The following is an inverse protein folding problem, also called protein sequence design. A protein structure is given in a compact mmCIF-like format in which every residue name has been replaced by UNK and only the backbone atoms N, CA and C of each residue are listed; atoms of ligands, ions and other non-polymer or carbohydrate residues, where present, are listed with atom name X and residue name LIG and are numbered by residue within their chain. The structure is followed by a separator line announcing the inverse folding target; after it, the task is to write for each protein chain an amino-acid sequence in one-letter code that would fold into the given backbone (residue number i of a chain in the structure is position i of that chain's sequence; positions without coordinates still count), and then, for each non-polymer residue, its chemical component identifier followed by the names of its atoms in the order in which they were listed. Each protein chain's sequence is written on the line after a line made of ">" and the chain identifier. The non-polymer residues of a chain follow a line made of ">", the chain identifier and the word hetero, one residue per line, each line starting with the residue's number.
data_IF_571022399383
#
_entry.id   IF_571022399383
#
_cell.length_a   1.000
_cell.length_b   1.000
_cell.length_c   1.000
_cell.angle_alpha   90.00
_cell.angle_beta   90.00
_cell.angle_gamma   90.00
#
_symmetry.space_group_name_H-M   'P 1'
#
loop_
_entity.id
_entity.type
_entity.pdbx_description
1 polymer ?
#
# COMPACT_ATOMS: atom_id res chain seq x y z
N UNK A 1 58.44 36.88 55.83
CA UNK A 1 57.61 36.61 54.42
C UNK A 1 57.63 35.14 54.02
N UNK A 2 56.01 34.82 54.73
CA UNK A 2 54.63 34.76 54.68
C UNK A 2 54.18 33.67 53.76
N UNK A 3 53.41 32.54 53.42
CA UNK A 3 52.55 32.55 54.50
C UNK A 3 51.94 31.22 53.86
N UNK A 4 51.65 29.89 55.26
CA UNK A 4 50.75 29.41 56.30
C UNK A 4 49.54 30.22 56.58
N UNK A 5 48.21 29.63 55.29
CA UNK A 5 46.94 29.51 55.52
C UNK A 5 46.62 28.83 54.35
N UNK A 6 46.03 27.61 54.48
CA UNK A 6 44.88 27.32 54.64
C UNK A 6 44.85 25.84 54.85
N UNK A 7 44.50 25.50 56.04
CA UNK A 7 44.18 24.43 56.53
C UNK A 7 43.29 24.51 58.10
N UNK A 8 42.33 24.98 57.78
CA UNK A 8 41.31 25.09 59.08
C UNK A 8 39.91 25.95 57.93
N UNK A 9 38.46 24.96 58.35
CA UNK A 9 37.47 25.57 57.91
C UNK A 9 36.37 23.69 57.61
N UNK A 10 36.64 22.61 58.23
CA UNK A 10 36.07 21.68 58.57
C UNK A 10 35.56 22.05 60.05
N UNK A 11 34.48 21.44 60.97
CA UNK A 11 34.13 22.57 61.54
C UNK A 11 33.62 23.70 61.44
N UNK A 12 32.39 23.56 61.32
CA UNK A 12 31.33 24.82 61.69
C UNK A 12 29.58 24.21 60.81
N UNK A 13 28.88 22.96 61.12
CA UNK A 13 27.49 23.45 61.83
C UNK A 13 26.56 23.55 60.56
N UNK A 14 25.91 22.92 59.96
CA UNK A 14 24.63 22.95 58.92
C UNK A 14 23.59 23.95 59.50
N UNK A 15 23.71 23.53 60.97
CA UNK A 15 22.12 24.03 61.71
C UNK A 15 22.65 25.72 61.98
N UNK A 16 23.63 26.44 61.81
CA UNK A 16 23.93 27.84 61.95
C UNK A 16 23.62 28.66 60.70
N UNK A 17 23.46 28.43 59.70
CA UNK A 17 23.18 29.27 58.20
C UNK A 17 22.01 29.67 57.92
N UNK A 18 20.99 28.61 58.56
CA UNK A 18 19.65 28.84 58.38
C UNK A 18 18.96 29.49 59.32
N UNK A 19 19.59 30.02 60.50
CA UNK A 19 19.17 31.10 61.65
C UNK A 19 19.54 32.46 61.28
N UNK A 20 20.91 32.20 60.31
CA UNK A 20 21.26 33.93 59.84
C UNK A 20 19.94 34.46 58.63
N UNK A 21 19.35 33.81 58.07
CA UNK A 21 18.55 33.89 56.75
C UNK A 21 17.04 34.26 57.19
N UNK A 22 16.71 34.50 58.59
CA UNK A 22 15.22 34.60 58.73
C UNK A 22 14.81 36.02 59.43
N UNK A 23 16.25 36.50 59.67
CA UNK A 23 16.06 37.32 60.58
C UNK A 23 16.75 38.87 60.17
N UNK A 24 15.90 39.98 59.89
CA UNK A 24 15.76 41.25 59.78
C UNK A 24 16.82 41.57 58.04
N UNK A 25 15.78 42.90 57.55
CA UNK A 25 16.23 43.37 56.16
C UNK A 25 17.63 43.58 56.34
N UNK A 26 18.28 43.89 55.85
CA UNK A 26 19.31 44.76 55.18
C UNK A 26 18.81 44.78 53.76
N UNK A 27 17.92 45.65 53.10
CA UNK A 27 18.21 46.44 51.77
C UNK A 27 19.03 47.75 51.81
N UNK A 28 20.02 47.73 51.04
CA UNK A 28 20.93 48.94 50.27
C UNK A 28 22.18 48.65 51.80
N UNK A 29 23.40 48.33 50.84
CA UNK A 29 24.33 48.90 50.76
C UNK A 29 25.61 47.80 50.38
N UNK A 30 25.74 48.09 48.58
CA UNK A 30 26.68 46.73 47.98
C UNK A 30 26.00 47.14 46.51
N UNK A 31 26.86 47.74 45.79
CA UNK A 31 26.46 48.18 44.73
C UNK A 31 26.27 46.95 43.55
N UNK A 32 24.52 46.60 43.00
CA UNK A 32 24.61 45.88 42.51
C UNK A 32 24.79 46.01 40.85
N UNK A 33 26.68 45.19 40.78
CA UNK A 33 26.92 44.95 39.77
C UNK A 33 26.31 43.55 39.78
N UNK A 34 24.93 43.42 38.93
CA UNK A 34 24.12 42.24 38.26
C UNK A 34 25.02 42.27 37.38
N UNK A 35 25.56 40.69 37.63
CA UNK A 35 26.08 39.98 36.57
C UNK A 35 24.93 39.30 35.95
N UNK A 36 23.96 39.74 34.97
CA UNK A 36 23.36 39.39 34.18
C UNK A 36 23.91 38.32 33.40
N UNK A 37 23.78 37.27 33.85
CA UNK A 37 23.54 36.03 33.03
C UNK A 37 22.98 36.09 31.96
N UNK A 38 23.41 36.64 30.85
CA UNK A 38 22.22 37.14 29.47
C UNK A 38 22.44 35.21 29.37
N UNK A 39 21.20 34.94 28.95
CA UNK A 39 20.55 33.42 28.65
C UNK A 39 20.86 32.90 27.45
N UNK A 40 22.26 32.51 26.78
CA UNK A 40 22.11 32.03 25.69
C UNK A 40 21.28 31.87 25.68
N UNK A 41 20.86 32.27 24.01
CA UNK A 41 19.50 31.22 23.31
C UNK A 41 19.76 30.03 23.13
N UNK A 42 18.95 29.25 23.06
CA UNK A 42 19.20 27.84 22.87
C UNK A 42 19.26 27.99 21.53
N UNK A 43 20.10 27.03 20.63
CA UNK A 43 19.44 27.08 19.08
C UNK A 43 18.26 26.07 19.13
N UNK A 44 18.04 25.88 18.10
CA UNK A 44 16.61 24.41 17.73
C UNK A 44 17.27 23.16 18.23
N UNK A 45 16.68 22.69 19.03
CA UNK A 45 16.79 20.90 19.79
C UNK A 45 16.52 20.36 18.89
N UNK A 46 17.71 19.45 18.18
CA UNK A 46 17.39 18.22 17.74
C UNK A 46 17.04 17.11 18.84
N UNK A 47 16.09 16.45 18.53
CA UNK A 47 14.68 15.66 19.65
C UNK A 47 15.01 14.23 19.11
N UNK A 48 15.05 13.72 20.47
CA UNK A 48 15.36 11.84 20.07
C UNK A 48 14.50 11.42 19.21
N UNK A 49 13.33 12.10 19.13
CA UNK A 49 12.65 11.60 18.23
C UNK A 49 12.80 11.78 16.46
N UNK A 50 13.55 13.05 16.48
CA UNK A 50 14.28 13.30 14.69
C UNK A 50 15.67 11.85 14.96
N UNK A 51 15.89 11.41 15.54
CA UNK A 51 17.01 10.87 15.73
C UNK A 51 16.61 9.40 15.37
N UNK A 52 15.65 9.22 15.90
CA UNK A 52 14.78 7.86 15.89
C UNK A 52 14.17 7.55 14.05
N UNK A 53 13.64 8.91 13.92
CA UNK A 53 12.77 8.78 12.52
C UNK A 53 13.84 8.88 11.83
N UNK A 54 15.15 9.28 11.54
CA UNK A 54 16.48 9.00 10.86
C UNK A 54 17.06 7.63 10.76
N UNK A 55 17.16 7.11 11.70
CA UNK A 55 17.56 5.63 11.52
C UNK A 55 16.23 4.99 11.63
N UNK A 56 15.11 4.89 11.73
CA UNK A 56 14.10 4.00 10.96
C UNK A 56 14.39 4.23 9.68
N UNK A 57 14.21 5.33 8.49
CA UNK A 57 14.49 6.04 7.33
C UNK A 57 15.76 4.88 7.07
N UNK A 58 16.82 4.99 7.19
CA UNK A 58 18.05 4.64 6.94
C UNK A 58 18.19 3.07 6.74
N UNK A 59 17.07 2.55 8.14
CA UNK A 59 16.79 1.35 7.94
C UNK A 59 15.94 0.15 7.14
N UNK A 60 15.09 1.14 6.33
CA UNK A 60 14.08 0.85 5.49
C UNK A 60 14.88 1.13 3.84
N UNK A 61 16.12 2.39 3.54
CA UNK A 61 16.44 2.25 2.45
C UNK A 61 17.47 1.09 2.10
N UNK A 62 18.49 0.49 3.45
CA UNK A 62 19.05 -0.37 3.30
C UNK A 62 18.58 -1.78 2.91
N UNK A 63 16.84 -1.73 3.24
CA UNK A 63 16.47 -3.09 2.87
C UNK A 63 15.87 -3.16 1.81
N UNK A 64 15.97 -2.12 0.90
CA UNK A 64 15.28 -2.21 -0.15
C UNK A 64 16.78 -2.53 -1.37
N UNK A 65 16.30 -3.52 -2.87
CA UNK A 65 17.34 -4.15 -3.59
C UNK A 65 17.87 -2.36 -3.89
N UNK A 66 19.14 -2.71 -4.21
CA UNK A 66 20.24 -1.76 -4.60
C UNK A 66 20.02 -0.87 -5.80
N UNK A 67 19.32 -1.53 -6.60
CA UNK A 67 19.17 -1.13 -8.10
C UNK A 67 17.61 -0.29 -8.20
N UNK A 68 17.57 -0.22 -6.66
CA UNK A 68 15.99 0.51 -6.70
C UNK A 68 16.41 1.64 -6.28
N UNK A 69 15.57 3.00 -6.84
CA UNK A 69 15.80 4.43 -6.54
C UNK A 69 15.15 5.09 -5.66
N UNK A 70 15.26 5.10 -4.50
CA UNK A 70 15.44 5.85 -2.99
C UNK A 70 15.50 7.71 -3.13
N UNK A 71 14.50 7.89 -2.97
CA UNK A 71 14.61 9.32 -2.44
C UNK A 71 13.90 9.75 -1.46
N UNK A 72 14.65 10.82 -0.89
CA UNK A 72 14.18 11.44 0.15
C UNK A 72 12.84 12.56 -0.03
N UNK A 73 11.45 12.29 0.63
CA UNK A 73 10.24 13.03 -0.38
C UNK A 73 10.57 14.65 0.32
N UNK A 74 10.55 15.84 -0.25
CA UNK A 74 11.01 17.13 0.15
C UNK A 74 9.93 18.09 -0.66
N UNK A 75 9.11 18.70 -0.09
CA UNK A 75 8.58 18.80 0.98
C UNK A 75 7.91 17.88 1.38
N UNK A 76 7.95 16.94 2.69
CA UNK A 76 7.90 15.55 2.60
C UNK A 76 6.43 15.59 2.83
N UNK A 77 5.73 16.57 3.91
CA UNK A 77 4.20 16.67 4.69
C UNK A 77 3.26 15.38 4.70
N UNK A 78 3.99 14.72 5.69
CA UNK A 78 3.89 13.27 6.10
C UNK A 78 4.27 11.95 5.26
N UNK A 79 5.03 12.35 4.65
CA UNK A 79 5.87 10.87 3.52
C UNK A 79 7.38 11.33 3.46
N UNK A 80 7.77 10.42 4.03
CA UNK A 80 9.55 10.24 3.88
C UNK A 80 9.74 10.63 2.79
N UNK A 81 9.27 9.14 1.96
CA UNK A 81 10.32 8.47 0.84
C UNK A 81 8.99 8.49 -0.26
N UNK A 82 10.28 8.40 -1.51
CA UNK A 82 9.50 8.02 -3.07
C UNK A 82 10.60 7.34 -3.55
N UNK A 83 9.79 5.64 -3.60
CA UNK A 83 10.83 4.56 -4.74
C UNK A 83 10.50 4.71 -5.81
N UNK A 84 11.25 4.36 -6.81
CA UNK A 84 11.08 4.01 -7.64
C UNK A 84 11.90 2.60 -8.16
N UNK A 85 11.17 1.88 -9.15
CA UNK A 85 11.16 0.67 -8.93
C UNK A 85 12.17 0.30 -10.55
N UNK A 86 13.60 -0.73 -10.41
CA UNK A 86 14.15 -1.16 -11.34
C UNK A 86 13.96 -2.56 -11.27
N UNK A 87 14.31 -3.44 -12.47
CA UNK A 87 14.58 -4.59 -12.78
C UNK A 87 15.48 -5.04 -13.68
N UNK A 88 15.89 -6.18 -13.55
CA UNK A 88 17.25 -6.67 -14.54
C UNK A 88 17.38 -6.52 -15.88
N UNK A 89 18.14 -5.70 -16.63
CA UNK A 89 18.00 -6.09 -17.50
C UNK A 89 19.42 -5.97 -18.86
N UNK A 90 19.36 -7.00 -19.10
CA UNK A 90 20.73 -7.18 -20.05
C UNK A 90 22.06 -7.18 -19.27
N UNK A 91 22.70 -6.15 -19.15
CA UNK A 91 24.12 -5.84 -18.65
C UNK A 91 23.88 -4.69 -17.22
N UNK A 92 22.44 -4.33 -17.16
CA UNK A 92 22.26 -3.34 -16.07
C UNK A 92 20.89 -3.16 -15.75
N UNK A 93 19.99 -2.61 -15.59
CA UNK A 93 18.86 -2.19 -15.10
C UNK A 93 17.98 -1.53 -15.90
N UNK A 94 16.44 -1.67 -16.11
CA UNK A 94 15.79 -0.41 -16.58
C UNK A 94 14.47 -0.48 -15.34
N UNK A 95 14.38 0.98 -15.41
CA UNK A 95 13.19 1.27 -14.85
C UNK A 95 11.87 0.81 -15.20
N UNK A 96 11.10 0.04 -14.43
CA UNK A 96 9.70 -0.78 -14.62
C UNK A 96 8.69 0.72 -14.65
N UNK A 97 9.53 2.14 -14.60
CA UNK A 97 8.35 3.33 -14.25
C UNK A 97 6.99 3.01 -13.49
N UNK A 98 7.50 1.81 -12.27
CA UNK A 98 6.25 2.24 -10.71
C UNK A 98 7.19 3.17 -10.13
N UNK A 99 6.11 3.90 -9.14
CA UNK A 99 6.34 4.81 -7.98
C UNK A 99 5.61 3.70 -6.84
N UNK A 100 6.32 4.25 -5.92
CA UNK A 100 5.70 4.06 -4.60
C UNK A 100 6.29 4.89 -3.43
N UNK A 101 4.86 5.51 -2.56
CA UNK A 101 5.29 6.45 -1.37
C UNK A 101 5.47 5.57 -0.17
N UNK A 102 6.17 6.02 1.03
CA UNK A 102 6.63 5.89 2.34
C UNK A 102 6.57 6.48 3.03
N UNK A 103 5.68 6.68 3.96
CA UNK A 103 5.26 7.33 5.60
C UNK A 103 6.56 6.14 6.42
N UNK A 104 7.84 6.61 7.05
CA UNK A 104 8.50 5.69 7.95
C UNK A 104 8.27 6.05 9.23
N UNK A 105 7.76 5.49 9.96
CA UNK A 105 7.63 5.52 11.70
C UNK A 105 8.75 4.57 12.49
N UNK A 106 9.19 5.11 13.43
CA UNK A 106 10.52 4.20 14.02
C UNK A 106 10.15 4.56 15.66
N UNK A 107 10.54 2.61 16.17
CA UNK A 107 10.44 2.91 18.05
C UNK A 107 11.29 1.57 18.28
N UNK A 108 11.73 2.19 19.72
CA UNK A 108 12.53 1.04 20.54
C UNK A 108 11.65 -0.56 20.38
N UNK A 109 10.43 -0.34 20.65
CA UNK A 109 9.59 -1.12 21.35
C UNK A 109 8.26 -1.31 20.11
N UNK A 110 7.70 -2.62 19.85
CA UNK A 110 6.39 -3.01 19.30
C UNK A 110 5.55 -3.09 19.94
N UNK A 111 4.40 -2.26 19.65
CA UNK A 111 3.31 -2.49 20.99
C UNK A 111 2.18 -3.37 20.41
N UNK A 112 2.07 -4.73 20.59
CA UNK A 112 1.27 -6.22 19.82
C UNK A 112 -0.04 -5.84 20.60
N UNK A 113 -1.30 -6.16 20.17
CA UNK A 113 -2.35 -6.09 20.65
C UNK A 113 -2.80 -7.51 19.83
N UNK A 114 -4.12 -8.13 20.23
CA UNK A 114 -4.81 -8.97 19.84
C UNK A 114 -6.19 -8.23 19.06
N UNK A 115 -6.78 -8.79 17.83
CA UNK A 115 -7.86 -8.27 17.07
C UNK A 115 -8.84 -9.04 17.04
N UNK A 116 -9.69 -9.15 17.35
CA UNK A 116 -11.33 -10.05 17.09
C UNK A 116 -11.53 -9.23 15.84
N UNK A 117 -11.15 -10.42 14.43
CA UNK A 117 -11.79 -9.99 13.10
C UNK A 117 -12.80 -11.00 12.78
N UNK A 118 -14.11 -10.52 12.35
CA UNK A 118 -15.19 -11.02 12.10
C UNK A 118 -15.16 -11.04 10.68
N UNK A 119 -15.83 -11.92 10.06
CA UNK A 119 -16.68 -12.79 8.70
C UNK A 119 -17.85 -12.75 9.03
N UNK A 120 -18.56 -11.53 8.01
CA UNK A 120 -19.81 -11.30 8.48
C UNK A 120 -20.52 -11.55 9.76
N UNK A 121 -21.09 -12.40 9.90
CA UNK A 121 -22.33 -12.32 10.77
C UNK A 121 -21.63 -13.66 11.98
N UNK A 122 -21.12 -14.45 11.79
CA UNK A 122 -20.45 -16.12 11.80
C UNK A 122 -19.54 -16.29 13.05
N UNK A 123 -18.07 -15.97 12.38
CA UNK A 123 -17.23 -16.20 12.88
C UNK A 123 -15.83 -15.05 12.82
N UNK A 124 -15.35 -15.67 14.03
CA UNK A 124 -14.52 -14.45 14.56
C UNK A 124 -13.22 -15.81 14.73
N UNK A 125 -11.79 -14.95 14.17
CA UNK A 125 -10.66 -15.03 14.03
C UNK A 125 -9.90 -14.08 14.63
N UNK A 126 -8.87 -14.68 15.17
CA UNK A 126 -7.87 -14.07 16.24
C UNK A 126 -6.56 -13.49 15.77
N UNK A 127 -6.16 -12.65 14.98
CA UNK A 127 -5.40 -11.78 14.29
C UNK A 127 -4.63 -10.96 15.34
N UNK A 128 -2.85 -11.26 15.38
CA UNK A 128 -2.32 -10.79 16.15
C UNK A 128 -1.44 -9.45 15.52
N UNK A 129 -1.61 -8.14 16.47
CA UNK A 129 -1.53 -6.96 15.35
C UNK A 129 -0.39 -6.04 16.07
N UNK A 130 0.07 -4.88 15.51
CA UNK A 130 0.74 -3.82 16.13
C UNK A 130 0.03 -2.92 16.09
N UNK A 131 -0.01 -2.07 17.01
CA UNK A 131 -0.88 -1.06 17.47
C UNK A 131 0.12 0.43 17.68
N UNK A 132 -0.15 1.08 16.62
CA UNK A 132 0.70 2.42 16.00
C UNK A 132 -0.46 4.01 15.90
N UNK A 133 0.39 5.19 16.79
CA UNK A 133 -0.70 5.84 16.32
C UNK A 133 -0.73 7.15 15.52
N UNK A 134 -1.21 7.73 14.85
CA UNK A 134 -0.76 8.27 13.59
C UNK A 134 -2.04 9.49 13.59
N UNK A 135 -1.20 10.84 13.28
CA UNK A 135 -2.07 12.09 13.02
C UNK A 135 -2.84 12.00 12.05
N UNK A 136 -4.36 12.57 12.13
CA UNK A 136 -5.52 12.29 11.34
C UNK A 136 -4.41 13.38 9.90
N UNK A 137 -4.33 14.39 10.19
CA UNK A 137 -3.79 15.29 8.93
C UNK A 137 -2.73 14.43 7.88
N UNK A 138 -2.46 13.37 8.33
CA UNK A 138 -1.28 12.65 7.69
C UNK A 138 -2.73 11.56 6.95
N UNK A 139 -3.23 10.85 7.32
CA UNK A 139 -4.11 10.40 6.90
C UNK A 139 -5.43 10.95 5.87
N UNK A 140 -5.28 12.65 6.39
CA UNK A 140 -6.30 13.35 4.85
C UNK A 140 -5.31 13.09 3.89
N UNK A 141 -3.45 13.79 3.74
CA UNK A 141 -2.90 13.75 2.91
C UNK A 141 -3.17 12.79 2.10
N UNK A 142 -3.20 11.38 2.37
CA UNK A 142 -2.97 10.19 2.31
C UNK A 142 -4.48 9.78 0.76
N UNK A 143 -5.57 10.20 1.67
CA UNK A 143 -6.82 10.00 0.90
C UNK A 143 -7.20 11.01 -0.08
N UNK A 144 -6.41 12.40 0.01
CA UNK A 144 -6.12 13.29 -1.09
C UNK A 144 -4.98 12.68 -2.06
N UNK A 145 -4.15 11.67 -1.75
CA UNK A 145 -3.24 11.44 -3.21
C UNK A 145 -4.13 10.48 -3.71
N UNK A 146 -5.09 10.01 -2.84
CA UNK A 146 -5.87 9.20 -4.04
C UNK A 146 -5.44 7.63 -4.26
N UNK A 147 -6.56 6.51 -3.71
CA UNK A 147 -6.00 5.42 -4.32
C UNK A 147 -5.20 4.75 -4.89
N UNK A 148 -4.92 5.27 -6.80
CA UNK A 148 -4.27 4.91 -7.02
C UNK A 148 -2.79 5.13 -6.88
N UNK A 149 -2.27 5.94 -5.87
CA UNK A 149 -1.17 6.43 -5.16
C UNK A 149 -0.88 5.57 -4.11
N UNK A 150 -0.74 4.25 -4.26
CA UNK A 150 -0.04 3.69 -2.64
C UNK A 150 0.47 4.25 -2.11
N UNK A 151 0.61 4.49 -0.86
CA UNK A 151 1.21 4.71 0.48
C UNK A 151 1.06 4.24 1.54
N UNK A 152 2.19 3.76 1.83
CA UNK A 152 2.56 2.49 2.67
C UNK A 152 3.57 3.26 3.73
N UNK A 153 2.13 2.93 5.07
CA UNK A 153 2.95 3.35 6.19
C UNK A 153 4.25 2.07 6.90
N UNK A 154 5.42 2.89 7.32
CA UNK A 154 6.49 1.78 7.95
C UNK A 154 6.60 1.40 9.14
N UNK A 155 6.28 0.71 9.71
CA UNK A 155 6.79 1.19 11.24
C UNK A 155 7.80 0.13 11.77
N UNK A 156 9.51 0.62 12.46
CA UNK A 156 10.58 -0.45 11.97
C UNK A 156 10.63 0.06 13.47
N UNK A 157 11.15 -1.17 14.36
CA UNK A 157 11.39 -2.07 15.53
C UNK A 157 13.17 -1.59 15.08
N UNK A 158 13.73 -0.40 15.56
CA UNK A 158 15.38 -0.53 15.56
C UNK A 158 16.21 -1.25 16.51
N UNK A 159 15.66 -1.83 17.65
CA UNK A 159 16.63 -2.84 18.35
C UNK A 159 16.57 -4.16 17.61
N UNK A 160 15.60 -4.66 16.62
CA UNK A 160 15.57 -5.72 15.89
C UNK A 160 15.78 -5.43 14.78
N UNK A 161 15.86 -4.38 13.77
CA UNK A 161 15.28 -4.05 12.37
C UNK A 161 14.67 -4.52 11.87
N UNK A 162 13.73 -5.21 12.50
CA UNK A 162 12.31 -5.68 12.29
C UNK A 162 11.41 -4.36 11.50
N UNK A 163 10.95 -4.62 10.23
CA UNK A 163 9.90 -3.29 9.63
C UNK A 163 8.72 -4.19 8.95
N UNK A 164 7.56 -3.45 9.48
CA UNK A 164 6.18 -3.55 9.34
C UNK A 164 5.39 -2.93 8.19
N UNK A 165 4.50 -3.38 7.41
CA UNK A 165 4.06 -2.62 6.55
C UNK A 165 2.30 -2.37 6.55
N UNK A 166 1.75 -1.39 6.24
CA UNK A 166 0.34 -1.11 6.18
C UNK A 166 -0.09 0.15 4.66
N UNK A 167 -0.84 -0.69 3.81
CA UNK A 167 -1.31 -0.14 3.35
C UNK A 167 -2.05 1.49 3.27
N UNK A 168 -1.90 2.61 4.02
CA UNK A 168 -2.64 3.89 4.28
C UNK A 168 -3.76 4.01 3.50
N UNK A 169 -4.25 3.51 1.88
CA UNK A 169 -5.16 3.91 1.46
C UNK A 169 -6.26 2.95 1.40
N UNK A 170 -5.82 1.83 1.47
CA UNK A 170 -6.46 0.58 1.91
C UNK A 170 -7.05 0.39 3.11
N UNK A 171 -6.22 0.66 3.87
CA UNK A 171 -6.85 0.87 5.17
C UNK A 171 -7.77 1.93 5.43
N UNK A 172 -7.06 3.39 5.39
CA UNK A 172 -8.08 4.13 5.46
C UNK A 172 -9.64 3.51 4.54
N UNK A 173 -9.84 3.32 3.89
CA UNK A 173 -11.31 3.00 2.73
C UNK A 173 -12.05 1.77 3.24
N UNK A 174 -11.33 0.33 3.41
CA UNK A 174 -11.53 -0.92 3.94
C UNK A 174 -11.36 -1.20 5.53
N UNK A 175 -11.16 -0.61 6.33
CA UNK A 175 -11.01 -0.70 7.73
C UNK A 175 -11.51 0.64 8.42
N UNK A 176 -10.68 1.89 8.53
CA UNK A 176 -11.01 2.85 9.25
C UNK A 176 -12.67 3.74 8.97
N UNK A 177 -12.70 4.02 7.47
CA UNK A 177 -14.11 4.30 7.33
C UNK A 177 -15.40 3.53 7.72
N UNK A 178 -14.86 1.97 7.70
CA UNK A 178 -16.08 1.28 7.80
C UNK A 178 -16.60 1.13 9.23
N UNK A 179 -14.75 1.32 9.94
CA UNK A 179 -15.39 1.02 11.64
C UNK A 179 -15.51 2.36 12.77
N UNK A 180 -15.19 3.93 11.91
CA UNK A 180 -15.43 4.85 12.23
C UNK A 180 -15.48 5.95 11.56
N UNK A 181 -16.62 6.26 10.37
CA UNK A 181 -16.68 7.19 9.40
C UNK A 181 -16.54 8.56 9.83
N UNK A 182 -16.68 9.09 10.91
CA UNK A 182 -16.49 10.20 11.46
C UNK A 182 -14.69 10.60 11.99
N UNK A 183 -13.75 9.73 11.50
CA UNK A 183 -12.60 9.52 12.21
C UNK A 183 -11.99 11.08 11.84
N UNK A 184 -12.25 11.74 10.77
CA UNK A 184 -11.93 13.20 10.59
C UNK A 184 -12.09 14.28 11.86
N UNK A 185 -12.87 14.06 12.41
CA UNK A 185 -13.05 14.67 13.76
C UNK A 185 -11.82 14.86 14.96
N UNK A 186 -11.58 13.68 14.76
CA UNK A 186 -10.08 13.04 16.03
C UNK A 186 -8.76 13.89 15.48
N UNK A 187 -7.99 13.91 16.48
CA UNK A 187 -6.79 14.46 16.56
C UNK A 187 -5.68 12.91 15.95
N UNK A 188 -6.13 11.90 16.15
CA UNK A 188 -4.79 10.83 16.05
C UNK A 188 -6.24 9.50 15.85
N UNK A 189 -5.32 8.49 15.21
CA UNK A 189 -5.96 7.27 15.34
C UNK A 189 -4.96 6.02 15.43
N UNK A 190 -5.51 5.41 16.19
CA UNK A 190 -4.83 3.99 16.52
C UNK A 190 -4.87 3.14 15.23
N UNK A 191 -3.85 2.95 14.05
CA UNK A 191 -3.75 1.73 13.06
C UNK A 191 -3.59 0.67 13.55
N UNK A 192 -4.18 -0.24 13.04
CA UNK A 192 -3.61 -1.98 13.49
C UNK A 192 -2.92 -2.61 12.11
N UNK A 193 -1.33 -2.89 12.57
CA UNK A 193 -0.84 -3.48 11.24
C UNK A 193 -0.50 -5.16 11.80
N UNK A 194 -1.20 -5.84 11.09
CA UNK A 194 -1.20 -7.32 11.35
C UNK A 194 0.52 -7.76 11.10
N UNK A 195 0.73 -8.50 12.18
CA UNK A 195 2.24 -9.10 12.58
C UNK A 195 2.87 -9.67 11.15
N UNK A 196 2.05 -10.44 10.35
CA UNK A 196 2.50 -11.07 9.00
C UNK A 196 2.70 -10.25 8.25
N UNK A 197 2.39 -8.59 8.33
CA UNK A 197 2.97 -8.07 7.09
C UNK A 197 4.45 -7.16 7.62
N UNK A 198 5.13 -8.63 7.18
CA UNK A 198 6.70 -7.81 7.84
C UNK A 198 7.64 -7.87 6.28
N UNK A 199 8.33 -6.91 6.26
CA UNK A 199 8.95 -6.25 5.17
C UNK A 199 9.92 -7.93 5.47
N UNK A 200 10.39 -9.07 5.22
CA UNK A 200 11.18 -9.79 4.31
C UNK A 200 11.08 -10.04 3.20
N UNK A 201 12.18 -11.25 2.27
CA UNK A 201 12.38 -11.43 1.18
C UNK A 201 10.84 -11.55 0.27
N UNK A 202 10.04 -11.92 1.03
CA UNK A 202 8.70 -11.82 0.20
C UNK A 202 7.51 -10.73 0.50
N UNK A 203 8.47 -9.11 1.29
CA UNK A 203 8.16 -8.11 1.20
C UNK A 203 8.30 -7.64 0.09
N UNK A 204 9.27 -7.57 -0.19
CA UNK A 204 9.85 -7.06 -1.76
C UNK A 204 9.08 -7.26 -3.42
N UNK A 205 7.81 -8.33 -2.67
CA UNK A 205 7.63 -8.79 -3.98
C UNK A 205 6.48 -8.23 -3.32
N UNK A 206 5.72 -7.87 -2.56
CA UNK A 206 4.38 -7.31 -2.12
C UNK A 206 4.18 -5.89 -2.52
N UNK A 207 5.53 -5.15 -2.02
CA UNK A 207 5.81 -3.51 -2.41
C UNK A 207 5.72 -3.41 -4.14
N UNK A 208 6.80 -4.36 -4.36
CA UNK A 208 6.24 -4.61 -6.52
C UNK A 208 4.96 -4.86 -6.63
N UNK A 209 3.81 -5.22 -5.83
CA UNK A 209 2.55 -5.10 -6.24
C UNK A 209 2.07 -4.51 -5.89
N UNK A 210 2.09 -2.99 -4.94
CA UNK A 210 1.97 -2.33 -4.61
C UNK A 210 1.62 -0.99 -5.89
N UNK A 211 3.43 -1.38 -5.79
CA UNK A 211 3.59 -0.46 -7.17
C UNK A 211 2.95 -0.50 -8.76
N UNK A 212 2.77 -1.31 -8.75
CA UNK A 212 1.76 -2.08 -10.15
C UNK A 212 0.43 -1.20 -10.17
N UNK A 213 -0.05 -0.65 -8.65
CA UNK A 213 -1.60 -0.06 -8.54
C UNK A 213 -1.68 1.11 -9.72
N UNK A 214 -1.66 2.00 -10.31
CA UNK A 214 -1.68 2.97 -11.29
C UNK A 214 -1.68 2.28 -12.52
N UNK A 215 -0.52 1.49 -12.90
CA UNK A 215 -0.76 0.78 -14.30
C UNK A 215 -2.25 -0.44 -14.00
N UNK A 216 -2.60 -0.82 -13.11
CA UNK A 216 -4.01 -1.57 -12.83
C UNK A 216 -4.63 -1.02 -12.94
N UNK A 217 -5.23 0.23 -12.22
CA UNK A 217 -6.47 1.19 -12.53
C UNK A 217 -6.36 1.75 -14.09
N UNK A 218 -4.96 2.24 -14.60
CA UNK A 218 -5.53 2.46 -16.18
C UNK A 218 -5.86 1.24 -16.63
N UNK A 219 -5.61 0.14 -16.70
CA UNK A 219 -5.74 -0.81 -17.38
C UNK A 219 -7.51 -1.65 -17.40
N UNK A 220 -7.85 -1.49 -16.27
CA UNK A 220 -9.45 -1.66 -15.74
C UNK A 220 -9.97 -0.53 -16.42
N UNK A 221 -9.69 1.14 -16.25
CA UNK A 221 -10.05 1.91 -17.40
C UNK A 221 -9.95 1.33 -18.45
N UNK A 222 -9.19 1.35 -18.99
CA UNK A 222 -9.30 1.12 -20.39
C UNK A 222 -9.91 -0.02 -20.46
N UNK A 223 -9.73 -1.70 -20.05
CA UNK A 223 -10.82 -3.19 -19.93
C UNK A 223 -12.49 -2.52 -20.21
N UNK A 224 -12.33 -1.69 -19.52
CA UNK A 224 -14.74 -0.77 -19.25
C UNK A 224 -14.40 0.14 -20.34
N UNK A 225 -13.80 1.57 -20.45
CA UNK A 225 -14.14 1.15 -22.22
C UNK A 225 -14.42 0.53 -23.24
N UNK A 226 -13.35 -0.39 -23.40
CA UNK A 226 -13.42 -1.58 -25.00
C UNK A 226 -14.41 -2.25 -24.84
N UNK A 227 -14.74 -2.52 -23.55
CA UNK A 227 -16.00 -3.92 -23.39
C UNK A 227 -16.89 -2.72 -23.40
N UNK A 228 -17.86 -2.01 -22.84
CA UNK A 228 -18.45 -1.33 -23.31
C UNK A 228 -18.96 -0.91 -24.80
N UNK A 229 -17.95 -0.92 -25.79
CA UNK A 229 -17.81 -0.57 -27.07
C UNK A 229 -18.09 -1.64 -27.77
N UNK A 230 -17.54 -3.28 -26.94
CA UNK A 230 -18.30 -4.53 -27.64
C UNK A 230 -19.36 -4.63 -27.55
N UNK A 231 -19.96 -4.31 -26.09
CA UNK A 231 -21.58 -4.48 -25.96
C UNK A 231 -22.34 -3.90 -26.91
N UNK A 232 -22.27 -2.59 -27.67
CA UNK A 232 -22.38 -2.32 -28.75
C UNK A 232 -22.02 -2.69 -30.19
N UNK A 233 -21.44 -3.22 -30.01
CA UNK A 233 -20.76 -3.42 -32.09
C UNK A 233 -21.68 -4.50 -32.32
N UNK A 234 -21.97 -4.84 -33.63
CA UNK A 234 -22.00 -5.77 -34.35
C UNK A 234 -21.78 -6.90 -34.50
N UNK A 235 -22.92 -8.22 -33.89
CA UNK A 235 -21.74 -9.61 -34.53
C UNK A 235 -21.07 -9.73 -35.34
N UNK A 236 -20.93 -8.59 -36.28
CA UNK A 236 -20.33 -9.14 -37.41
C UNK A 236 -19.24 -8.69 -37.48
N UNK A 237 -18.88 -7.33 -36.77
CA UNK A 237 -17.48 -6.77 -36.30
C UNK A 237 -17.12 -7.17 -34.70
N UNK A 238 -17.58 -8.25 -34.10
CA UNK A 238 -17.29 -8.15 -32.91
C UNK A 238 -15.99 -9.01 -33.06
N UNK A 239 -15.67 -9.71 -33.48
CA UNK A 239 -14.69 -11.20 -33.79
C UNK A 239 -13.03 -9.91 -33.83
N UNK A 240 -12.88 -9.10 -34.99
CA UNK A 240 -12.04 -8.43 -35.42
C UNK A 240 -11.92 -7.31 -34.30
N UNK A 241 -12.78 -6.86 -34.14
CA UNK A 241 -12.84 -5.63 -32.91
C UNK A 241 -11.92 -6.11 -31.72
N UNK A 242 -12.95 -7.06 -31.16
CA UNK A 242 -12.23 -7.64 -30.10
C UNK A 242 -10.81 -8.39 -30.09
N UNK A 243 -10.64 -8.94 -31.15
CA UNK A 243 -8.92 -9.35 -31.43
C UNK A 243 -8.02 -7.48 -31.64
N UNK A 244 -8.27 -7.07 -32.41
CA UNK A 244 -7.79 -5.07 -32.17
C UNK A 244 -7.49 -5.26 -30.36
N UNK A 245 -8.92 -4.99 -30.02
CA UNK A 245 -8.65 -4.43 -28.18
C UNK A 245 -8.13 -5.46 -27.82
N UNK A 246 -7.53 -6.58 -27.74
CA UNK A 246 -7.03 -7.69 -27.30
C UNK A 246 -5.58 -7.52 -27.93
N UNK A 247 -5.39 -7.12 -28.42
CA UNK A 247 -3.84 -7.11 -29.29
C UNK A 247 -3.41 -5.84 -27.69
N UNK A 248 -4.12 -4.69 -28.32
CA UNK A 248 -3.71 -3.36 -27.18
C UNK A 248 -3.23 -3.38 -26.14
N UNK A 249 -4.14 -4.53 -25.26
CA UNK A 249 -3.91 -4.48 -23.84
C UNK A 249 -2.96 -5.50 -23.62
N UNK A 250 -2.80 -6.46 -24.34
CA UNK A 250 -1.64 -7.25 -24.39
C UNK A 250 -0.51 -6.62 -24.07
N UNK A 251 -0.38 -5.19 -24.48
CA UNK A 251 1.07 -4.72 -24.83
C UNK A 251 1.05 -3.83 -23.49
N UNK A 252 0.58 -3.73 -22.54
CA UNK A 252 0.37 -3.04 -20.95
C UNK A 252 1.08 -4.32 -20.40
N UNK A 253 2.33 -3.36 -19.54
CA UNK A 253 3.12 -4.01 -18.61
C UNK A 253 1.95 -4.34 -16.97
N UNK A 254 0.84 -4.64 -16.84
CA UNK A 254 0.24 -5.16 -16.21
C UNK A 254 0.18 -6.60 -15.73
N UNK A 255 0.67 -7.43 -17.22
CA UNK A 255 0.83 -8.76 -16.84
C UNK A 255 1.59 -9.51 -16.12
N UNK A 256 2.85 -8.84 -15.62
CA UNK A 256 3.53 -8.77 -14.56
C UNK A 256 3.58 -9.21 -13.21
N UNK A 257 1.34 -8.68 -13.21
CA UNK A 257 0.92 -9.01 -11.67
C UNK A 257 0.89 -10.37 -11.37
N UNK A 258 0.20 -11.07 -12.53
CA UNK A 258 0.03 -12.37 -12.42
C UNK A 258 0.46 -13.37 -11.38
N UNK A 259 1.67 -12.64 -10.91
CA UNK A 259 1.96 -13.82 -9.92
C UNK A 259 1.36 -13.65 -8.55
N UNK A 260 0.95 -12.23 -8.29
CA UNK A 260 0.49 -11.92 -6.53
C UNK A 260 -1.28 -11.87 -7.07
N UNK A 261 -1.93 -11.83 -8.92
CA UNK A 261 -3.61 -11.97 -8.87
C UNK A 261 -3.58 -12.68 -9.82
N UNK A 262 -3.68 -13.94 -9.03
CA UNK A 262 -4.15 -15.40 -10.07
C UNK A 262 -5.17 -15.08 -10.78
N UNK A 263 -6.39 -14.52 -11.02
CA UNK A 263 -7.75 -13.94 -11.51
C UNK A 263 -6.69 -13.56 -12.67
N UNK A 264 -6.15 -12.42 -13.31
CA UNK A 264 -5.74 -11.83 -14.07
C UNK A 264 -4.53 -13.13 -14.66
N UNK A 265 -3.89 -13.73 -14.34
CA UNK A 265 -3.53 -15.03 -15.04
C UNK A 265 -4.01 -15.75 -15.76
N UNK A 266 -5.20 -16.36 -15.08
CA UNK A 266 -6.53 -17.35 -15.61
C UNK A 266 -7.04 -15.97 -17.14
N UNK A 267 -7.15 -15.32 -17.13
CA UNK A 267 -7.70 -14.48 -17.99
C UNK A 267 -6.66 -14.20 -18.55
N UNK A 268 -5.52 -13.96 -19.00
CA UNK A 268 -4.37 -13.83 -19.86
C UNK A 268 -4.52 -15.12 -20.40
N UNK A 269 -4.37 -16.04 -19.91
CA UNK A 269 -4.12 -17.59 -20.69
C UNK A 269 -5.73 -18.00 -21.48
N UNK A 270 -6.65 -16.95 -20.94
CA UNK A 270 -7.38 -17.25 -22.36
C UNK A 270 -7.39 -16.68 -23.38
N UNK A 271 -6.74 -15.57 -22.99
CA UNK A 271 -6.93 -14.23 -24.06
C UNK A 271 -5.16 -15.53 -25.28
N UNK A 272 -4.37 -15.61 -24.40
CA UNK A 272 -3.67 -16.22 -25.67
C UNK A 272 -3.98 -17.24 -26.36
N UNK A 273 -4.69 -18.23 -25.28
CA UNK A 273 -5.25 -19.23 -26.23
C UNK A 273 -6.67 -18.87 -27.63
N UNK A 274 -6.93 -18.01 -27.18
CA UNK A 274 -7.93 -17.49 -28.55
C UNK A 274 -7.11 -16.95 -29.48
N UNK A 275 -5.94 -16.01 -29.01
CA UNK A 275 -5.34 -15.32 -29.84
C UNK A 275 -4.25 -16.51 -31.00
N UNK A 276 -4.25 -17.51 -30.32
CA UNK A 276 -3.23 -18.20 -31.18
C UNK A 276 -4.24 -19.18 -31.84
N UNK A 277 -5.30 -19.98 -31.40
CA UNK A 277 -6.29 -20.94 -31.81
C UNK A 277 -7.63 -20.67 -32.58
N UNK A 278 -7.90 -18.86 -32.75
CA UNK A 278 -8.55 -18.32 -33.01
C UNK A 278 -10.45 -18.72 -32.48
N UNK A 279 -10.00 -19.06 -31.45
CA UNK A 279 -11.64 -19.56 -30.13
C UNK A 279 -11.14 -19.91 -29.00
N UNK A 280 -12.21 -19.82 -28.38
CA UNK A 280 -11.66 -19.67 -26.70
C UNK A 280 -12.07 -21.10 -26.31
N UNK A 281 -11.39 -21.71 -25.30
CA UNK A 281 -10.95 -22.94 -24.34
C UNK A 281 -12.54 -23.28 -24.12
N UNK A 282 -14.19 -22.10 -23.52
CA UNK A 282 -15.09 -22.52 -23.50
C UNK A 282 -15.93 -22.73 -25.04
N UNK A 283 -15.40 -22.11 -25.85
CA UNK A 283 -16.25 -22.13 -26.33
C UNK A 283 -15.75 -23.96 -27.83
N UNK A 284 -14.60 -23.87 -27.43
CA UNK A 284 -14.28 -25.41 -27.97
C UNK A 284 -14.67 -26.54 -27.31
N UNK A 285 -15.06 -26.77 -26.15
CA UNK A 285 -15.35 -27.46 -25.06
C UNK A 285 -16.89 -27.52 -25.58
N UNK A 286 -17.46 -26.31 -25.60
CA UNK A 286 -18.93 -26.38 -25.76
C UNK A 286 -19.09 -27.17 -26.81
N UNK A 287 -18.22 -26.57 -28.12
CA UNK A 287 -18.54 -27.01 -29.52
C UNK A 287 -18.64 -28.69 -29.37
N UNK A 288 -17.44 -29.28 -29.16
CA UNK A 288 -16.97 -30.30 -28.22
C UNK A 288 -18.56 -31.32 -28.19
N UNK A 289 -18.74 -31.06 -27.00
CA UNK A 289 -19.68 -31.57 -26.36
C UNK A 289 -21.25 -31.57 -27.35
N UNK A 290 -21.76 -30.37 -28.36
CA UNK A 290 -22.77 -30.45 -28.67
C UNK A 290 -22.79 -31.57 -30.17
N UNK A 291 -21.34 -31.86 -30.32
CA UNK A 291 -20.89 -32.55 -31.61
C UNK A 291 -21.11 -33.86 -30.99
N UNK A 292 -20.61 -34.75 -30.07
CA UNK A 292 -20.73 -35.84 -29.38
C UNK A 292 -22.40 -36.11 -28.80
N UNK A 293 -23.14 -35.20 -29.00
CA UNK A 293 -24.56 -35.14 -29.08
C UNK A 293 -25.24 -35.37 -29.80
N UNK A 294 -24.74 -35.39 -31.17
CA UNK A 294 -24.89 -35.67 -32.78
C UNK A 294 -25.64 -33.89 -33.06
N UNK A 295 -25.48 -33.04 -32.97
CA UNK A 295 -25.96 -31.74 -33.40
C UNK A 295 -25.18 -31.61 -34.17
N UNK A 296 -25.45 -31.21 -35.63
CA UNK A 296 -25.13 -30.40 -36.81
C UNK A 296 -24.36 -29.46 -36.30
N UNK A 297 -23.40 -28.63 -35.32
CA UNK A 297 -22.83 -27.10 -35.22
C UNK A 297 -22.54 -26.10 -36.10
N UNK A 298 -22.53 -26.78 -37.45
CA UNK A 298 -21.76 -25.96 -39.08
C UNK A 298 -23.44 -25.39 -40.06
N UNK A 299 -24.03 -26.39 -39.54
CA UNK A 299 -25.81 -25.68 -39.95
C UNK A 299 -26.05 -23.99 -40.01
N UNK A 300 -26.42 -23.44 -40.64
CA UNK A 300 -26.69 -22.02 -40.78
C UNK A 300 -28.19 -21.63 -40.15
N UNK A 301 -28.65 -22.38 -39.13
CA UNK A 301 -29.65 -22.02 -38.88
C UNK A 301 -30.14 -20.76 -37.60
N UNK A 302 -29.20 -20.55 -37.13
CA UNK A 302 -29.40 -19.68 -35.62
C UNK A 302 -29.35 -18.14 -36.13
N UNK A 303 -30.24 -17.76 -35.68
CA UNK A 303 -30.27 -16.11 -35.83
C UNK A 303 -29.44 -15.33 -34.61
N UNK A 304 -28.25 -14.72 -34.78
CA UNK A 304 -27.87 -13.42 -33.99
C UNK A 304 -29.18 -12.59 -33.42
N UNK A 305 -29.14 -12.07 -32.17
CA UNK A 305 -29.83 -11.01 -31.42
C UNK A 305 -29.67 -9.81 -32.04
N UNK A 306 -28.32 -9.26 -32.64
CA UNK A 306 -28.64 -8.25 -33.76
C UNK A 306 -28.63 -8.43 -35.27
N UNK A 307 -28.97 -9.33 -35.76
CA UNK A 307 -29.36 -9.50 -37.07
C UNK A 307 -30.13 -10.73 -37.50
N UNK A 308 -30.93 -11.12 -38.82
CA UNK A 308 -31.60 -11.37 -39.33
C UNK A 308 -30.79 -12.73 -40.25
N UNK A 309 -29.62 -12.60 -40.12
CA UNK A 309 -28.87 -13.61 -40.81
C UNK A 309 -28.74 -14.63 -39.80
N UNK A 310 -28.72 -16.22 -40.98
CA UNK A 310 -28.54 -17.32 -40.26
C UNK A 310 -27.00 -17.50 -39.93
N UNK A 311 -26.22 -17.91 -38.76
CA UNK A 311 -25.37 -18.33 -38.87
C UNK A 311 -25.08 -19.78 -38.02
N UNK A 312 -24.04 -20.45 -38.08
CA UNK A 312 -23.88 -22.40 -37.54
C UNK A 312 -23.90 -22.10 -35.84
N UNK A 313 -24.13 -22.88 -35.23
CA UNK A 313 -23.94 -22.88 -33.31
C UNK A 313 -22.29 -22.26 -33.35
N UNK A 314 -21.56 -23.08 -34.41
CA UNK A 314 -19.95 -22.41 -34.07
C UNK A 314 -19.82 -21.41 -33.94
N UNK A 315 -20.42 -20.48 -34.63
CA UNK A 315 -20.01 -19.42 -34.63
C UNK A 315 -20.89 -18.63 -33.82
N UNK A 316 -22.14 -18.78 -33.22
CA UNK A 316 -23.24 -18.18 -31.59
C UNK A 316 -21.95 -18.75 -31.01
N UNK A 317 -21.77 -19.66 -30.58
CA UNK A 317 -20.74 -19.99 -29.53
C UNK A 317 -19.46 -19.41 -29.07
N UNK A 318 -18.78 -19.27 -30.59
CA UNK A 318 -17.78 -19.02 -30.41
C UNK A 318 -17.49 -17.14 -30.24
N UNK A 319 -19.16 -16.58 -30.95
CA UNK A 319 -19.10 -15.07 -30.42
C UNK A 319 -19.24 -14.79 -28.94
N UNK A 320 -19.67 -15.67 -27.85
CA UNK A 320 -20.22 -16.09 -26.90
C UNK A 320 -19.16 -16.08 -25.74
N UNK A 321 -18.04 -17.14 -26.45
CA UNK A 321 -17.20 -17.24 -26.02
C UNK A 321 -15.87 -16.09 -26.13
N UNK A 322 -15.89 -14.98 -26.81
CA UNK A 322 -15.24 -13.66 -26.90
C UNK A 322 -16.01 -12.71 -25.57
N UNK A 323 -17.15 -12.58 -25.94
CA UNK A 323 -17.96 -12.27 -24.74
C UNK A 323 -17.76 -12.77 -23.45
N UNK A 324 -17.54 -13.60 -23.55
CA UNK A 324 -16.83 -14.27 -21.93
C UNK A 324 -15.68 -13.83 -21.50
N UNK A 325 -14.42 -13.71 -22.47
CA UNK A 325 -13.41 -13.10 -22.10
C UNK A 325 -13.48 -11.61 -21.29
N UNK A 326 -14.53 -11.02 -22.11
CA UNK A 326 -14.53 -9.21 -22.00
C UNK A 326 -15.29 -9.42 -20.38
N UNK A 327 -16.52 -9.63 -20.49
CA UNK A 327 -17.01 -10.43 -18.85
C UNK A 327 -16.05 -10.68 -18.35
N UNK A 328 -14.97 -11.54 -17.91
CA UNK A 328 -13.92 -11.71 -17.56
C UNK A 328 -13.14 -11.00 -16.91
N UNK A 329 -12.54 -9.96 -17.68
CA UNK A 329 -11.68 -8.70 -18.43
C UNK A 329 -12.29 -7.78 -17.12
N UNK A 330 -13.73 -7.05 -16.96
CA UNK A 330 -14.39 -6.45 -16.47
C UNK A 330 -14.86 -7.11 -15.08
N UNK A 331 -14.18 -8.23 -14.55
CA UNK A 331 -14.41 -8.31 -13.01
C UNK A 331 -12.90 -8.27 -12.77
N UNK A 332 -12.19 -8.60 -12.78
CA UNK A 332 -10.92 -8.38 -12.48
C UNK A 332 -11.08 -7.01 -11.44
N UNK A 333 -11.59 -5.98 -12.07
CA UNK A 333 -11.42 -4.72 -11.11
C UNK A 333 -12.43 -5.16 -10.20
N UNK A 334 -13.53 -5.59 -10.08
CA UNK A 334 -14.12 -6.02 -9.00
C UNK A 334 -13.69 -6.32 -8.13
N UNK A 335 -13.19 -8.05 -8.47
CA UNK A 335 -11.91 -8.78 -7.77
C UNK A 335 -11.31 -8.10 -7.06
N UNK A 336 -10.07 -6.92 -7.90
CA UNK A 336 -9.23 -6.15 -7.20
C UNK A 336 -9.81 -5.46 -6.24
N UNK A 337 -10.48 -4.91 -6.61
CA UNK A 337 -10.73 -3.43 -5.07
C UNK A 337 -11.86 -4.42 -3.86
N UNK A 338 -12.52 -5.81 -4.19
CA UNK A 338 -13.15 -6.27 -2.93
C UNK A 338 -12.25 -7.75 -2.24
N UNK A 339 -11.25 -8.00 -3.11
CA UNK A 339 -10.82 -9.53 -2.09
C UNK A 339 -8.85 -8.81 -2.84
N UNK A 340 -8.39 -7.99 -3.68
CA UNK A 340 -7.02 -7.97 -3.45
C UNK A 340 -6.60 -6.64 -2.56
N UNK A 341 -7.25 -5.81 -2.37
CA UNK A 341 -6.79 -4.83 -1.81
C UNK A 341 -6.94 -4.77 -0.21
N UNK A 342 -7.58 -6.03 0.20
CA UNK A 342 -7.87 -6.44 1.74
C UNK A 342 -6.72 -7.46 2.25
N UNK A 343 -5.95 -8.08 1.29
CA UNK A 343 -4.96 -9.47 1.79
C UNK A 343 -3.63 -9.13 2.84
N UNK A 344 -3.70 -7.31 2.95
CA UNK A 344 -2.59 -7.34 4.18
C UNK A 344 -3.25 -6.43 4.96
N UNK A 345 -4.57 -6.61 5.11
CA UNK A 345 -5.36 -5.69 6.15
C UNK A 345 -5.61 -6.26 7.35
N UNK A 346 -5.74 -5.48 8.35
CA UNK A 346 -6.87 -6.95 9.30
C UNK A 346 -8.27 -6.97 9.30
N UNK A 347 -8.02 -7.34 8.62
CA UNK A 347 -9.72 -8.18 8.00
C UNK A 347 -9.45 -9.31 7.89
N UNK A 348 -10.74 -10.13 7.49
CA UNK A 348 -10.98 -11.38 7.18
C UNK A 348 -10.03 -12.23 6.11
N UNK A 349 -9.63 -11.60 5.59
CA UNK A 349 -8.56 -11.73 4.21
C UNK A 349 -7.74 -12.29 4.33
N UNK A 350 -7.11 -11.33 5.67
CA UNK A 350 -5.60 -11.82 5.29
C UNK A 350 -5.23 -13.17 6.32
N UNK A 351 -6.60 -13.29 6.94
CA UNK A 351 -6.68 -14.87 8.10
C UNK A 351 -6.37 -16.13 7.35
N UNK A 352 -7.09 -15.75 5.57
CA UNK A 352 -7.24 -17.21 5.32
C UNK A 352 -5.90 -16.70 3.75
N UNK A 353 -5.35 -16.23 3.70
CA UNK A 353 -4.06 -15.66 3.36
C UNK A 353 -3.13 -16.47 4.15
#
# INVERSE_FOLDING_TARGET
>A
MVDEEIILLDIMSRRNFRRFLKGKGIRKLFGENERRYYKLGEGKKRTLQHIKGENGVDILKNFFPEEWVVREYIPDYGIDLSVELFTPYDTGFITSGEHIFFQVKATESIKQARLDIKNGSESIQKADVIKFVLDTDLLFTVEKMGNAVPVILTVVDIGKEDIYFLCLNDYIEKVLIPADPNYMEKESKTVYIPIENRLNNMGIDIIKWYAKRAKLYAFFNKINEQSRNLKYCSSYELEEKAKNYLNIILRNDVWSACDYFPALKNVKDEIDYYLKNGITKFAEDDIKSMVKVGMNVDEEIWELEDSNSLVSLRKSISLQGIRNIWGQLENLADLFEDVIREYFLPTYMNTIT
#
